data_IF_658671877425
#
_entry.id   IF_658671877425
#
_cell.length_a   1.000
_cell.length_b   1.000
_cell.length_c   1.000
_cell.angle_alpha   90.00
_cell.angle_beta   90.00
_cell.angle_gamma   90.00
#
_symmetry.space_group_name_H-M   'P 1'
#
loop_
_entity.id
_entity.type
_entity.pdbx_description
1 polymer ?
#
# COMPACT_ATOMS: atom_id res chain seq x y z
N UNK A 1 -9.16 5.90 -15.18
CA UNK A 1 -8.69 6.33 -16.68
C UNK A 1 -8.46 5.35 -17.43
N UNK A 2 -8.44 5.30 -18.52
CA UNK A 2 -8.18 4.72 -19.47
C UNK A 2 -6.74 4.50 -20.32
N UNK A 3 -6.07 3.38 -20.37
CA UNK A 3 -4.53 3.52 -20.97
C UNK A 3 -5.20 3.40 -22.42
N UNK A 4 -4.02 4.59 -23.32
CA UNK A 4 -4.31 5.18 -25.10
C UNK A 4 -3.85 3.87 -25.48
N UNK A 5 -2.85 3.18 -24.84
CA UNK A 5 -1.62 2.51 -25.79
C UNK A 5 -1.36 1.27 -24.86
N UNK A 6 -0.96 -0.01 -25.31
CA UNK A 6 0.10 -0.97 -24.65
C UNK A 6 -0.92 -2.14 -23.54
N UNK A 7 -0.76 -2.74 -22.57
CA UNK A 7 -1.27 -3.61 -22.27
C UNK A 7 -1.20 -3.86 -21.01
N UNK A 8 -2.03 -3.85 -20.10
CA UNK A 8 -2.40 -4.48 -18.41
C UNK A 8 -2.37 -5.62 -18.13
N UNK A 9 -1.86 -6.68 -17.33
CA UNK A 9 -2.38 -7.71 -17.06
C UNK A 9 -1.59 -7.80 -15.28
N UNK A 10 -2.60 -8.00 -14.70
CA UNK A 10 -2.58 -8.30 -13.18
C UNK A 10 -2.97 -9.59 -13.17
N UNK A 11 -1.99 -10.04 -12.08
CA UNK A 11 -2.07 -11.60 -11.91
C UNK A 11 -2.77 -12.29 -13.01
N UNK A 12 -2.55 -12.49 -14.28
CA UNK A 12 -2.85 -13.35 -15.34
C UNK A 12 -3.80 -12.79 -15.72
N UNK A 13 -4.75 -12.03 -15.25
CA UNK A 13 -5.98 -11.41 -15.85
C UNK A 13 -5.73 -10.04 -16.59
N UNK A 14 -5.90 -10.02 -17.84
CA UNK A 14 -5.64 -8.46 -18.71
C UNK A 14 -7.03 -7.66 -18.06
N UNK A 15 -6.50 -6.14 -18.33
CA UNK A 15 -7.61 -5.32 -18.04
C UNK A 15 -8.04 -4.77 -19.45
N UNK A 16 -8.94 -4.92 -20.07
CA UNK A 16 -10.09 -4.81 -20.56
C UNK A 16 -10.81 -3.72 -20.39
N UNK A 17 -11.94 -3.23 -21.68
CA UNK A 17 -13.10 -2.51 -20.94
C UNK A 17 -13.61 -3.00 -20.13
N UNK A 18 -14.10 -4.49 -20.40
CA UNK A 18 -14.82 -5.19 -19.13
C UNK A 18 -15.10 -5.22 -18.18
N UNK A 19 -16.26 -4.54 -17.43
CA UNK A 19 -16.20 -4.60 -16.38
C UNK A 19 -16.23 -5.27 -15.43
N UNK A 20 -16.31 -6.77 -15.73
CA UNK A 20 -16.11 -7.88 -15.52
C UNK A 20 -14.43 -8.15 -14.34
N UNK A 21 -13.52 -8.09 -15.98
CA UNK A 21 -12.05 -7.90 -15.58
C UNK A 21 -11.81 -7.18 -14.18
N UNK A 22 -11.99 -5.53 -14.72
CA UNK A 22 -11.73 -4.98 -13.35
C UNK A 22 -12.47 -5.32 -12.24
N UNK A 23 -13.74 -5.68 -11.93
CA UNK A 23 -13.69 -6.00 -10.48
C UNK A 23 -13.28 -6.98 -10.50
N UNK A 24 -12.91 -8.51 -10.84
CA UNK A 24 -12.11 -9.46 -10.65
C UNK A 24 -10.52 -9.01 -10.04
N UNK A 25 -10.19 -7.76 -11.07
CA UNK A 25 -8.89 -7.09 -10.34
C UNK A 25 -8.70 -6.48 -9.26
N UNK A 26 -9.87 -5.33 -8.59
CA UNK A 26 -10.25 -4.77 -7.42
C UNK A 26 -10.21 -5.82 -6.70
N UNK A 27 -10.86 -6.85 -6.82
CA UNK A 27 -10.85 -7.65 -5.37
C UNK A 27 -9.71 -8.36 -4.83
N UNK A 28 -8.86 -8.50 -5.66
CA UNK A 28 -6.71 -9.39 -5.67
C UNK A 28 -6.13 -7.64 -5.30
N UNK A 29 -6.96 -7.13 -6.11
CA UNK A 29 -5.67 -5.69 -5.39
C UNK A 29 -6.12 -4.58 -4.26
N UNK A 30 -5.20 -4.86 -2.91
CA UNK A 30 -5.64 -3.99 -2.20
C UNK A 30 -4.72 -2.51 -2.38
N UNK A 31 -5.46 -1.40 -2.15
CA UNK A 31 -4.90 0.01 -1.76
C UNK A 31 -4.93 0.82 -1.22
N UNK A 32 -3.61 1.44 -0.72
CA UNK A 32 -3.74 2.16 0.05
C UNK A 32 -2.99 3.71 -0.19
N UNK A 33 -3.91 4.76 -0.10
CA UNK A 33 -3.33 6.08 -0.26
C UNK A 33 -2.68 6.71 0.30
N UNK A 34 -2.09 8.17 0.31
CA UNK A 34 -1.57 9.15 0.97
C UNK A 34 -2.44 9.55 2.06
N UNK A 35 -3.49 9.96 1.64
CA UNK A 35 -5.01 10.02 2.70
C UNK A 35 -5.43 8.92 3.23
N UNK A 36 -5.59 8.74 4.43
CA UNK A 36 -6.33 7.60 4.60
C UNK A 36 -7.42 6.98 3.80
N UNK A 37 -8.13 8.21 3.80
CA UNK A 37 -9.89 6.94 2.94
C UNK A 37 -10.41 6.34 3.96
N UNK A 38 -10.52 6.64 5.57
CA UNK A 38 -11.22 6.43 6.00
C UNK A 38 -12.69 6.66 6.66
N UNK A 39 -13.45 6.25 6.42
CA UNK A 39 -15.28 6.43 6.55
C UNK A 39 -15.50 7.60 7.67
N UNK A 40 -15.14 8.59 7.94
CA UNK A 40 -15.25 9.12 9.49
C UNK A 40 -16.43 8.83 10.44
N UNK A 41 -17.03 8.10 9.93
CA UNK A 41 -18.64 8.00 10.86
C UNK A 41 -18.74 6.67 10.87
N UNK A 42 -17.53 5.70 10.70
CA UNK A 42 -17.55 4.32 11.10
C UNK A 42 -16.56 4.39 12.22
N UNK A 43 -16.43 3.44 13.10
CA UNK A 43 -15.40 3.00 13.84
C UNK A 43 -14.15 2.45 12.77
N UNK A 44 -13.22 2.03 13.51
CA UNK A 44 -12.22 1.72 13.19
C UNK A 44 -12.44 -0.07 12.31
N UNK A 45 -13.28 -1.07 13.31
CA UNK A 45 -13.60 -2.63 13.11
C UNK A 45 -14.59 -2.07 11.70
N UNK A 46 -15.38 -1.25 12.04
CA UNK A 46 -16.41 -1.04 10.81
C UNK A 46 -15.53 -0.61 9.52
N UNK A 47 -15.05 0.23 9.47
CA UNK A 47 -14.16 0.31 8.37
C UNK A 47 -13.24 -0.72 7.69
N UNK A 48 -12.94 -1.59 8.62
CA UNK A 48 -12.43 -2.68 8.10
C UNK A 48 -12.95 -4.24 7.55
N UNK A 49 -14.80 -4.12 8.38
CA UNK A 49 -15.18 -5.63 8.01
C UNK A 49 -16.44 -4.82 6.43
N UNK A 50 -16.21 -3.75 6.48
CA UNK A 50 -17.58 -3.33 5.43
C UNK A 50 -17.05 -3.68 3.98
N UNK A 51 -16.42 -3.77 3.57
CA UNK A 51 -15.98 -4.60 2.08
C UNK A 51 -15.65 -6.30 2.15
N UNK A 52 -15.09 -6.34 3.13
CA UNK A 52 -15.60 -8.44 3.04
C UNK A 52 -17.26 -8.75 3.29
N UNK A 53 -17.55 -7.72 4.23
CA UNK A 53 -18.81 -8.21 4.17
C UNK A 53 -19.69 -7.96 2.79
N UNK A 54 -19.18 -7.02 2.00
CA UNK A 54 -20.43 -6.09 0.76
C UNK A 54 -19.57 -6.82 -0.73
N UNK A 55 -18.63 -7.17 -0.68
CA UNK A 55 -18.03 -7.52 -1.88
C UNK A 55 -17.70 -8.98 -1.90
N UNK A 56 -17.18 -10.01 -1.00
CA UNK A 56 -17.33 -11.23 -0.60
C UNK A 56 -18.25 -11.68 0.11
N UNK A 57 -19.18 -11.06 0.56
CA UNK A 57 -20.27 -11.79 1.21
C UNK A 57 -19.85 -12.49 2.21
N UNK A 58 -19.22 -11.66 2.97
CA UNK A 58 -18.41 -12.85 4.17
C UNK A 58 -19.56 -12.16 5.40
N UNK A 59 -19.53 -13.49 6.40
CA UNK A 59 -20.57 -13.64 7.35
C UNK A 59 -19.86 -12.38 8.37
N UNK A 60 -20.76 -11.54 9.32
CA UNK A 60 -20.19 -10.42 9.99
C UNK A 60 -19.32 -11.01 10.95
N UNK A 61 -19.62 -11.89 11.74
CA UNK A 61 -18.80 -12.39 12.82
C UNK A 61 -16.98 -12.94 12.35
N UNK A 62 -17.42 -13.85 11.37
CA UNK A 62 -15.88 -14.05 10.11
C UNK A 62 -15.18 -12.68 10.23
N UNK A 63 -15.89 -11.50 9.45
CA UNK A 63 -15.61 -10.17 8.88
C UNK A 63 -14.51 -9.74 10.25
N UNK A 64 -15.02 -10.13 11.38
CA UNK A 64 -15.01 -9.14 12.29
C UNK A 64 -13.50 -10.39 13.04
N UNK A 65 -13.21 -11.61 12.61
CA UNK A 65 -13.07 -11.96 13.09
C UNK A 65 -11.03 -11.64 12.64
N UNK A 66 -11.49 -11.70 11.13
CA UNK A 66 -9.95 -11.51 9.98
C UNK A 66 -9.84 -10.00 10.72
N UNK A 67 -10.78 -8.78 10.48
CA UNK A 67 -10.49 -7.37 11.31
C UNK A 67 -9.67 -7.59 12.35
N UNK A 68 -9.78 -8.20 13.25
CA UNK A 68 -8.99 -8.08 14.79
C UNK A 68 -8.14 -9.05 14.73
N UNK A 69 -7.65 -10.03 14.07
CA UNK A 69 -6.61 -10.85 13.40
C UNK A 69 -5.26 -9.56 12.52
N UNK A 70 -5.91 -8.66 11.67
CA UNK A 70 -4.93 -7.46 10.68
C UNK A 70 -5.04 -6.40 11.65
N UNK A 71 -5.82 -5.77 12.92
CA UNK A 71 -5.69 -4.78 13.47
C UNK A 71 -4.76 -5.42 14.57
N UNK A 72 -4.34 -6.45 14.69
CA UNK A 72 -3.29 -7.14 15.78
C UNK A 72 -2.11 -7.10 14.87
N UNK A 73 -1.92 -7.56 13.53
CA UNK A 73 -1.02 -7.34 13.14
C UNK A 73 -0.44 -6.27 12.84
N UNK A 74 -1.20 -5.36 12.45
CA UNK A 74 -1.03 -3.86 12.27
C UNK A 74 -0.69 -3.07 13.53
N UNK A 75 -0.79 -3.92 14.62
CA UNK A 75 -0.08 -3.70 16.26
C UNK A 75 -1.46 -2.14 16.45
N UNK A 76 -2.29 -2.29 16.37
CA UNK A 76 -3.30 -0.84 17.20
C UNK A 76 -4.59 -2.21 17.65
N UNK A 77 -4.87 -3.42 17.86
CA UNK A 77 -6.26 -3.38 17.85
C UNK A 77 -7.10 -2.81 18.96
N UNK A 78 -6.63 -2.21 20.14
CA UNK A 78 -7.00 -1.41 20.85
C UNK A 78 -8.16 -0.60 20.43
N UNK A 79 -7.77 0.05 19.07
CA UNK A 79 -8.16 1.37 18.29
C UNK A 79 -9.28 0.51 17.96
N UNK A 80 -10.22 -0.59 17.67
CA UNK A 80 -10.72 -1.57 17.04
C UNK A 80 -12.19 -0.57 17.25
N UNK A 81 -12.81 0.03 18.60
CA UNK A 81 -14.09 0.52 18.46
C UNK A 81 -14.00 2.46 18.06
N UNK A 82 -12.64 2.58 18.16
CA UNK A 82 -12.67 4.48 18.25
C UNK A 82 -12.88 4.58 16.70
N UNK A 83 -13.09 6.18 16.49
CA UNK A 83 -13.48 6.85 15.02
C UNK A 83 -12.35 7.10 14.64
N UNK A 84 -12.26 6.99 13.60
CA UNK A 84 -10.41 7.76 12.87
C UNK A 84 -10.32 9.18 13.42
N UNK A 85 -11.63 10.33 13.72
CA UNK A 85 -10.71 11.46 14.42
C UNK A 85 -10.56 11.08 15.67
N UNK A 86 -10.18 10.30 15.87
CA UNK A 86 -9.79 10.03 17.53
C UNK A 86 -8.44 9.29 17.54
N UNK A 87 -7.58 9.18 16.31
CA UNK A 87 -6.71 8.53 16.21
C UNK A 87 -5.40 9.51 15.75
N UNK A 88 -3.68 9.07 15.70
CA UNK A 88 -2.74 9.69 14.95
C UNK A 88 -2.78 9.60 13.70
N UNK A 89 -2.28 10.67 13.10
CA UNK A 89 -1.77 9.93 11.50
C UNK A 89 -1.16 8.60 11.38
N UNK A 90 -0.70 8.19 11.92
CA UNK A 90 -0.10 7.28 11.90
C UNK A 90 -0.77 5.84 12.21
N UNK A 91 -1.67 5.93 13.08
CA UNK A 91 -2.53 5.07 13.28
C UNK A 91 -3.51 5.10 12.51
N UNK A 92 -4.17 6.22 11.78
CA UNK A 92 -5.10 6.09 10.52
C UNK A 92 -5.01 5.03 9.47
N UNK A 93 -3.35 5.41 8.94
CA UNK A 93 -2.85 4.68 8.01
C UNK A 93 -2.63 3.32 8.28
N UNK A 94 -2.35 3.08 9.48
CA UNK A 94 -2.23 1.62 9.71
C UNK A 94 -3.56 1.14 9.55
N UNK A 95 -4.68 1.85 10.42
CA UNK A 95 -5.86 0.94 10.14
C UNK A 95 -6.11 1.22 8.46
N UNK A 96 -6.12 1.75 7.66
CA UNK A 96 -6.30 1.59 6.05
C UNK A 96 -5.18 0.54 5.36
N UNK A 97 -4.53 0.17 6.42
CA UNK A 97 -3.42 -0.82 5.82
C UNK A 97 -4.07 -1.87 5.93
N UNK A 98 -4.43 -1.67 7.42
CA UNK A 98 -5.68 -3.21 7.67
C UNK A 98 -7.01 -3.48 7.28
N UNK A 99 -7.32 -2.41 6.90
CA UNK A 99 -8.80 -2.59 5.77
C UNK A 99 -8.11 -2.99 4.57
N UNK A 100 -7.47 -2.53 3.82
CA UNK A 100 -7.03 -3.23 2.71
C UNK A 100 -7.05 -4.85 2.47
N UNK A 101 -5.63 -4.89 3.99
CA UNK A 101 -5.46 -6.40 3.79
C UNK A 101 -6.88 -7.29 4.82
N UNK A 102 -8.16 -6.88 5.14
CA UNK A 102 -9.15 -7.69 5.36
C UNK A 102 -9.94 -8.25 4.43
N UNK A 103 -9.54 -7.85 3.05
CA UNK A 103 -9.98 -8.10 1.57
C UNK A 103 -9.11 -9.43 0.83
N UNK A 104 -8.31 -9.38 1.67
CA UNK A 104 -7.11 -10.59 1.46
C UNK A 104 -6.40 -10.45 -0.21
N UNK A 105 -5.83 -9.32 -0.25
CA UNK A 105 -5.70 -9.04 -1.99
C UNK A 105 -4.24 -10.24 -2.49
N UNK A 106 -3.95 -10.30 -3.25
CA UNK A 106 -2.68 -10.79 -3.90
C UNK A 106 -1.29 -9.87 -3.98
N UNK A 107 -1.89 -8.28 -4.06
CA UNK A 107 -1.37 -7.91 -3.97
C UNK A 107 -1.85 -6.26 -3.67
N UNK A 108 -0.56 -5.53 -3.18
CA UNK A 108 -0.83 -4.47 -2.36
C UNK A 108 -0.14 -3.14 -3.09
N UNK A 109 -1.23 -2.21 -3.10
CA UNK A 109 -0.73 -1.20 -3.62
C UNK A 109 -0.16 0.06 -2.56
N UNK A 110 0.48 0.96 -2.41
CA UNK A 110 0.71 1.42 -1.90
C UNK A 110 1.44 3.26 -2.73
N UNK A 111 0.50 4.41 -2.93
CA UNK A 111 0.54 5.56 -3.05
C UNK A 111 1.09 6.30 -2.09
N UNK A 112 2.46 6.87 -1.65
CA UNK A 112 3.03 7.38 -1.13
C UNK A 112 2.63 7.56 0.44
N UNK A 113 2.76 6.60 1.23
CA UNK A 113 1.75 6.06 2.26
C UNK A 113 2.35 6.96 3.76
N UNK A 114 3.04 7.36 3.68
CA UNK A 114 4.06 8.46 4.89
C UNK A 114 3.91 10.19 4.75
N UNK A 115 3.72 10.38 3.30
CA UNK A 115 3.88 11.89 2.80
C UNK A 115 2.84 12.86 3.44
N UNK A 116 2.05 11.86 4.69
CA UNK A 116 0.99 13.31 4.96
C UNK A 116 1.19 13.15 6.46
N UNK A 117 2.29 11.97 7.10
CA UNK A 117 2.38 11.89 8.50
C UNK A 117 3.72 12.88 9.18
N UNK A 118 3.83 13.45 9.99
CA UNK A 118 4.59 13.69 10.93
C UNK A 118 5.91 12.57 11.50
N UNK A 119 7.24 13.07 11.36
CA UNK A 119 8.47 11.81 11.15
C UNK A 119 8.27 11.20 12.08
N UNK A 120 7.88 11.30 13.41
CA UNK A 120 7.46 9.82 14.71
C UNK A 120 6.50 9.04 14.33
N UNK A 121 5.90 9.29 13.27
CA UNK A 121 4.57 8.30 12.91
C UNK A 121 5.40 7.75 11.42
N UNK A 122 6.24 8.15 10.90
CA UNK A 122 6.19 7.52 9.42
C UNK A 122 7.20 5.83 9.99
N UNK A 123 7.74 5.64 11.08
CA UNK A 123 8.30 4.57 11.48
C UNK A 123 7.25 3.61 11.53
N UNK A 124 6.48 3.84 12.45
CA UNK A 124 5.81 2.77 12.75
C UNK A 124 5.13 2.25 11.19
N UNK A 125 4.20 2.90 10.63
CA UNK A 125 3.69 3.37 9.18
C UNK A 125 4.87 1.44 8.35
N UNK A 126 6.47 2.57 8.06
CA UNK A 126 7.30 1.70 7.31
C UNK A 126 7.66 0.61 8.02
N UNK A 127 7.72 0.04 9.62
CA UNK A 127 7.77 -1.11 10.30
C UNK A 127 6.49 -2.02 9.60
N UNK A 128 5.50 -1.87 9.99
CA UNK A 128 4.76 -2.26 9.43
C UNK A 128 4.17 -2.62 7.71
N UNK A 129 5.00 -2.16 7.23
CA UNK A 129 4.75 -2.63 5.81
C UNK A 129 6.45 -3.86 5.53
N UNK A 130 7.40 -2.99 6.13
CA UNK A 130 8.51 -4.44 6.05
C UNK A 130 7.89 -5.45 6.92
N UNK A 131 7.55 -5.48 7.72
CA UNK A 131 6.95 -6.95 8.28
C UNK A 131 6.02 -7.45 6.92
N UNK A 132 5.20 -6.50 6.10
CA UNK A 132 4.04 -7.35 5.37
C UNK A 132 5.37 -7.69 3.98
N UNK A 133 6.26 -7.54 3.74
CA UNK A 133 7.31 -7.61 2.71
C UNK A 133 7.87 -9.17 3.01
N UNK A 134 8.13 -9.03 4.02
CA UNK A 134 8.56 -9.85 5.14
C UNK A 134 7.75 -11.90 5.20
N UNK A 135 6.69 -11.16 5.02
CA UNK A 135 5.41 -12.66 4.98
C UNK A 135 5.37 -12.15 3.46
N UNK A 136 6.04 -11.97 2.05
CA UNK A 136 5.75 -12.09 0.99
C UNK A 136 4.89 -11.26 0.19
N UNK A 137 3.99 -10.66 1.05
CA UNK A 137 3.22 -9.62 -0.06
C UNK A 137 3.77 -9.15 -1.15
N UNK A 138 3.48 -9.32 -2.33
CA UNK A 138 3.64 -8.61 -3.32
C UNK A 138 2.77 -7.30 -3.24
N UNK A 139 4.24 -6.24 -3.37
CA UNK A 139 3.68 -4.48 -2.89
C UNK A 139 4.35 -4.55 -4.68
N UNK A 140 3.42 -3.12 -4.83
CA UNK A 140 4.02 -2.24 -5.70
C UNK A 140 4.27 -0.61 -4.59
N UNK A 141 5.01 -0.04 -4.03
CA UNK A 141 5.03 1.32 -3.46
C UNK A 141 6.09 2.52 -3.97
N UNK A 142 5.01 3.51 -4.39
CA UNK A 142 5.62 4.60 -4.28
C UNK A 142 5.76 5.36 -3.65
N UNK A 143 7.15 6.08 -3.22
CA UNK A 143 7.80 6.56 -1.92
C UNK A 143 8.70 7.16 -2.31
N UNK A 144 8.97 8.22 -1.18
CA UNK A 144 10.19 8.73 -1.20
C UNK A 144 10.88 8.57 0.15
N UNK A 145 10.95 7.60 0.81
CA UNK A 145 11.68 6.59 1.73
C UNK A 145 12.23 5.73 1.34
N UNK A 146 14.02 6.49 0.71
CA UNK A 146 14.85 5.86 0.31
C UNK A 146 15.42 4.61 0.90
N UNK A 147 15.64 4.44 2.26
CA UNK A 147 15.91 3.96 3.17
C UNK A 147 15.33 2.18 3.35
N UNK A 148 13.42 2.49 3.17
CA UNK A 148 12.63 1.62 3.21
C UNK A 148 12.51 0.93 1.99
N UNK A 149 12.95 2.13 0.95
CA UNK A 149 13.05 1.29 -0.34
C UNK A 149 13.99 -0.06 -0.77
N UNK A 150 15.53 0.62 -0.16
CA UNK A 150 16.75 0.04 -0.14
C UNK A 150 16.30 -1.49 0.86
N UNK A 151 15.80 -1.13 1.56
CA UNK A 151 15.60 -2.83 2.43
C UNK A 151 14.87 -3.74 2.18
N UNK A 152 13.47 -3.29 1.39
CA UNK A 152 12.75 -4.21 0.78
C UNK A 152 12.36 -4.79 -0.40
N UNK A 153 12.73 -3.60 -1.40
CA UNK A 153 12.28 -3.85 -3.00
C UNK A 153 13.24 -4.66 -3.19
N UNK A 154 12.88 -5.89 -3.90
CA UNK A 154 13.68 -6.76 -4.85
C UNK A 154 14.02 -5.71 -6.36
N UNK A 155 13.16 -4.72 -6.63
CA UNK A 155 13.19 -4.10 -7.55
C UNK A 155 12.82 -2.46 -7.27
N UNK A 156 13.92 -1.36 -7.75
CA UNK A 156 13.64 -0.14 -8.00
C UNK A 156 13.67 0.44 -9.07
N UNK A 157 12.45 1.25 -9.51
CA UNK A 157 11.87 2.09 -10.61
C UNK A 157 12.29 3.32 -10.52
N UNK A 158 12.82 3.80 -11.28
CA UNK A 158 12.74 5.55 -11.07
C UNK A 158 12.12 6.07 -12.28
N UNK A 159 11.33 6.95 -12.36
CA UNK A 159 10.20 7.72 -13.06
C UNK A 159 10.44 8.95 -13.15
N UNK A 160 10.51 9.93 -14.42
CA UNK A 160 10.85 11.22 -14.28
C UNK A 160 10.05 11.40 -15.78
N UNK A 161 9.44 12.71 -15.97
CA UNK A 161 8.05 12.63 -16.72
C UNK A 161 7.81 12.28 -17.57
N UNK A 162 7.19 11.04 -16.67
CA UNK A 162 5.86 9.84 -17.50
C UNK A 162 6.41 9.20 -17.98
N UNK A 163 7.91 8.55 -17.48
CA UNK A 163 8.93 7.50 -18.41
C UNK A 163 9.67 6.78 -17.52
N UNK A 164 10.10 5.33 -17.85
CA UNK A 164 10.59 4.92 -16.91
C UNK A 164 11.95 5.05 -17.47
N UNK A 165 12.78 5.90 -16.41
CA UNK A 165 14.60 6.12 -16.49
C UNK A 165 15.48 5.53 -15.94
N UNK A 166 15.13 4.75 -15.15
CA UNK A 166 16.18 3.64 -14.68
C UNK A 166 15.58 2.40 -13.76
N UNK A 167 15.53 1.13 -13.98
CA UNK A 167 15.38 0.21 -13.15
C UNK A 167 16.00 -0.65 -13.01
N UNK A 168 16.31 -1.43 -11.51
CA UNK A 168 17.28 -2.17 -10.97
C UNK A 168 17.37 -2.51 -9.74
N UNK A 169 18.33 -3.71 -9.27
CA UNK A 169 18.04 -3.99 -8.00
C UNK A 169 18.35 -3.23 -7.13
N UNK A 170 17.97 -3.15 -5.77
CA UNK A 170 18.19 -1.83 -4.90
C UNK A 170 19.75 -1.54 -4.80
N UNK A 171 20.58 -2.18 -4.56
CA UNK A 171 22.03 -2.27 -4.15
C UNK A 171 22.77 -1.72 -5.25
N UNK A 172 22.41 -1.97 -6.73
CA UNK A 172 22.74 -1.46 -8.15
C UNK A 172 21.96 -0.20 -8.28
N UNK A 173 20.56 -0.41 -8.04
CA UNK A 173 20.15 1.32 -7.75
C UNK A 173 20.99 2.59 -7.27
N UNK A 174 20.77 2.12 -5.93
CA UNK A 174 21.62 3.05 -4.60
C UNK A 174 23.08 3.05 -5.11
N UNK A 175 23.45 2.13 -5.32
CA UNK A 175 25.00 2.31 -5.16
C UNK A 175 25.82 2.55 -6.36
N UNK A 176 25.56 2.38 -7.64
CA UNK A 176 25.90 2.67 -9.10
C UNK A 176 24.92 2.97 -9.92
N UNK A 177 24.29 3.79 -9.80
CA UNK A 177 23.26 4.30 -10.80
C UNK A 177 23.68 4.41 -11.91
N UNK A 178 23.40 4.00 -13.46
CA UNK A 178 23.43 4.56 -14.43
C UNK A 178 23.42 5.46 -14.94
N UNK A 179 21.78 5.62 -15.10
CA UNK A 179 21.55 7.05 -15.52
C UNK A 179 22.37 8.62 -14.74
N UNK A 180 22.07 9.37 -15.60
CA UNK A 180 22.94 10.59 -15.06
C UNK A 180 21.72 11.46 -14.40
N UNK A 181 20.09 11.04 -14.54
CA UNK A 181 19.37 11.86 -14.19
C UNK A 181 19.52 11.02 -12.51
N UNK A 182 19.32 9.90 -12.44
CA UNK A 182 18.81 8.70 -11.25
C UNK A 182 20.05 9.03 -10.47
N UNK A 183 21.67 9.22 -11.02
CA UNK A 183 22.69 10.05 -9.86
C UNK A 183 22.39 11.65 -9.63
N UNK A 184 21.70 12.40 -10.25
CA UNK A 184 21.19 13.75 -9.84
C UNK A 184 20.13 14.04 -8.92
N UNK A 185 19.14 12.80 -9.02
CA UNK A 185 18.28 12.71 -8.03
C UNK A 185 18.19 12.01 -7.01
N UNK A 186 19.69 11.42 -6.83
CA UNK A 186 20.30 10.92 -5.66
C UNK A 186 20.63 11.57 -4.99
N UNK A 187 21.69 12.16 -5.81
CA UNK A 187 22.69 13.22 -5.01
C UNK A 187 21.99 14.42 -4.43
N UNK A 188 20.32 14.27 -4.23
CA UNK A 188 19.58 15.49 -3.79
C UNK A 188 19.18 14.92 -2.60
N UNK A 189 18.57 13.37 -2.46
CA UNK A 189 18.02 13.08 -1.50
C UNK A 189 19.03 12.35 -0.46
N UNK A 190 19.99 11.68 -0.69
CA UNK A 190 20.85 11.25 0.19
C UNK A 190 22.17 12.24 1.00
N UNK A 191 22.11 13.29 0.34
CA UNK A 191 22.40 14.75 1.46
C UNK A 191 21.54 15.40 1.80
#
# INVERSE_FOLDING_TARGET
>A
EEHQAGRIVVDGTELTRDLKDIETVRREVGMVFQHFNLFPHLTVLQNCILAPMWVRKMPKRKAEEIAMHYLERVRIPEQAHKFPGQLSGGQQQRVAIARALCMKPKIMLFDEPTSALDPEMVKEVLDTMIGLAQDGMTMLCVTHEMGFARTVADRVIFMDKGEIVEQAEPNAFFDNPQNERTKLFLGQILH
#
